data_IF_750671398770
#
_entry.id   IF_750671398770
#
_cell.length_a   1.000
_cell.length_b   1.000
_cell.length_c   1.000
_cell.angle_alpha   90.00
_cell.angle_beta   90.00
_cell.angle_gamma   90.00
#
_symmetry.space_group_name_H-M   'P 1'
#
loop_
_entity.id
_entity.type
_entity.pdbx_description
1 polymer ?
#
# COMPACT_ATOMS: atom_id res chain seq x y z
N UNK A 1 -19.45 18.06 9.17
CA UNK A 1 -18.68 17.95 10.07
C UNK A 1 -17.75 16.49 9.59
N UNK A 2 -16.51 17.18 9.09
CA UNK A 2 -15.49 16.69 8.50
C UNK A 2 -14.29 16.02 9.45
N UNK A 3 -14.63 14.39 9.44
CA UNK A 3 -13.83 13.49 10.12
C UNK A 3 -12.27 13.18 9.48
N UNK A 4 -11.50 14.08 10.37
CA UNK A 4 -10.33 13.88 10.13
C UNK A 4 -9.55 12.72 11.19
N UNK A 5 -10.04 11.52 10.15
CA UNK A 5 -9.73 10.06 10.67
C UNK A 5 -7.78 10.08 10.92
N UNK A 6 -7.54 10.57 11.79
CA UNK A 6 -6.09 11.35 12.32
C UNK A 6 -5.40 9.29 11.88
N UNK A 7 -4.69 9.23 11.10
CA UNK A 7 -3.64 8.63 10.92
C UNK A 7 -2.16 9.08 11.80
N UNK A 8 -1.76 8.51 13.02
CA UNK A 8 -1.02 8.51 13.38
C UNK A 8 0.12 8.86 12.36
N UNK A 9 0.32 9.58 11.94
CA UNK A 9 1.44 9.44 10.93
C UNK A 9 2.62 10.22 11.73
N UNK A 10 3.89 9.35 11.89
CA UNK A 10 5.15 9.77 12.74
C UNK A 10 5.48 11.27 12.28
N UNK A 11 5.88 12.11 12.71
CA UNK A 11 6.65 13.08 12.35
C UNK A 11 7.51 13.13 11.30
N UNK A 12 7.36 13.51 10.14
CA UNK A 12 8.67 12.88 8.63
C UNK A 12 8.30 11.70 8.00
N UNK A 13 7.11 11.31 8.11
CA UNK A 13 6.39 10.19 7.07
C UNK A 13 5.33 11.27 6.64
N UNK A 14 4.87 10.76 5.10
CA UNK A 14 3.69 11.04 4.15
C UNK A 14 3.34 10.11 3.61
N UNK A 15 2.12 10.14 3.23
CA UNK A 15 0.97 9.37 2.48
C UNK A 15 2.53 9.50 0.94
N UNK A 16 2.66 8.40 0.62
CA UNK A 16 3.22 7.51 -0.53
C UNK A 16 2.44 7.53 -1.92
N UNK A 17 1.21 7.90 -1.93
CA UNK A 17 0.71 7.81 -3.04
C UNK A 17 0.99 8.47 -4.30
N UNK A 18 1.81 9.59 -4.04
CA UNK A 18 1.88 10.48 -5.32
C UNK A 18 3.69 10.34 -5.72
N UNK A 19 3.97 9.34 -4.95
CA UNK A 19 5.24 8.34 -5.36
C UNK A 19 5.05 7.41 -6.31
N UNK A 20 3.79 7.00 -6.40
CA UNK A 20 3.37 5.57 -6.98
C UNK A 20 3.40 6.05 -8.75
N UNK A 21 4.12 5.11 -9.37
CA UNK A 21 4.48 4.81 -10.58
C UNK A 21 3.02 3.92 -11.33
N UNK A 22 1.67 4.71 -11.81
CA UNK A 22 0.88 3.73 -12.29
C UNK A 22 0.93 3.36 -13.43
N UNK A 23 1.76 3.86 -13.95
CA UNK A 23 1.87 3.14 -15.79
C UNK A 23 2.50 1.74 -15.53
N UNK A 24 3.36 1.12 -13.98
CA UNK A 24 4.02 0.18 -13.71
C UNK A 24 3.14 -0.66 -12.73
N UNK A 25 1.85 -0.23 -12.39
CA UNK A 25 1.46 -1.28 -11.13
C UNK A 25 0.55 -2.51 -11.92
N UNK A 26 0.69 -3.41 -11.41
CA UNK A 26 0.30 -5.06 -11.79
C UNK A 26 -0.49 -5.46 -10.84
N UNK A 27 -1.57 -5.74 -11.16
CA UNK A 27 -2.12 -6.73 -10.09
C UNK A 27 -2.86 -8.54 -11.18
N UNK A 28 -2.14 -9.56 -10.04
CA UNK A 28 -2.40 -10.98 -10.53
C UNK A 28 -4.29 -11.12 -10.10
N UNK A 29 -4.28 -10.79 -9.25
CA UNK A 29 -5.72 -11.30 -8.57
C UNK A 29 -6.63 -10.10 -8.03
N UNK A 30 -7.06 -9.34 -9.08
CA UNK A 30 -8.17 -8.45 -9.13
C UNK A 30 -9.79 -8.69 -9.24
N UNK A 31 -10.58 -8.18 -9.12
CA UNK A 31 -11.85 -8.51 -9.22
C UNK A 31 -12.40 -7.59 -10.25
N UNK A 32 -13.27 -8.21 -11.31
CA UNK A 32 -13.73 -7.63 -12.69
C UNK A 32 -14.57 -6.52 -12.20
N UNK A 33 -15.21 -6.12 -11.48
CA UNK A 33 -15.60 -5.41 -10.25
C UNK A 33 -15.35 -3.82 -9.85
N UNK A 34 -14.36 -4.64 -9.03
CA UNK A 34 -13.54 -3.58 -8.40
C UNK A 34 -12.20 -3.66 -8.82
N UNK A 35 -11.14 -2.85 -9.37
CA UNK A 35 -10.36 -3.11 -9.74
C UNK A 35 -8.96 -2.62 -8.40
N UNK A 36 -8.12 -2.27 -8.36
CA UNK A 36 -6.83 -2.10 -7.55
C UNK A 36 -6.65 -0.89 -7.31
N UNK A 37 -6.71 0.18 -8.53
CA UNK A 37 -6.28 1.90 -8.31
C UNK A 37 -7.86 2.01 -7.58
N UNK A 38 -8.70 1.45 -7.05
CA UNK A 38 -9.90 2.15 -6.34
C UNK A 38 -9.69 1.74 -4.91
N UNK A 39 -8.74 1.01 -4.57
CA UNK A 39 -8.12 0.75 -3.17
C UNK A 39 -7.20 1.51 -2.73
N UNK A 40 -6.38 1.89 -3.82
CA UNK A 40 -5.49 2.73 -3.56
C UNK A 40 -5.47 4.25 -4.36
N UNK A 41 -6.50 4.70 -5.18
CA UNK A 41 -6.57 6.32 -4.89
C UNK A 41 -7.64 7.14 -4.46
N UNK A 42 -7.15 8.42 -3.95
CA UNK A 42 -8.04 9.35 -3.44
C UNK A 42 -9.67 9.62 -3.69
N UNK A 43 -10.31 9.45 -2.70
CA UNK A 43 -11.79 9.39 -3.16
C UNK A 43 -12.78 8.12 -3.21
N UNK A 44 -11.80 7.13 -3.09
CA UNK A 44 -12.48 5.83 -2.50
C UNK A 44 -11.81 5.18 -1.10
N UNK A 45 -10.96 5.81 -0.67
CA UNK A 45 -10.31 5.95 0.81
C UNK A 45 -11.22 6.18 1.34
N UNK A 46 -12.55 6.26 1.56
CA UNK A 46 -12.72 7.56 3.13
C UNK A 46 -14.11 5.84 3.24
N UNK A 47 -14.51 5.05 2.29
CA UNK A 47 -15.17 3.92 3.17
C UNK A 47 -13.87 2.95 4.08
N UNK A 48 -15.10 2.30 5.38
CA UNK A 48 -14.20 1.36 6.10
C UNK A 48 -14.57 0.02 5.18
N UNK A 49 -13.46 -0.66 5.39
CA UNK A 49 -13.33 -2.07 5.00
C UNK A 49 -14.14 -3.27 5.57
N UNK A 50 -14.66 -3.99 5.21
CA UNK A 50 -15.14 -5.67 6.36
C UNK A 50 -14.62 -5.99 6.82
N UNK A 51 -14.35 -5.88 8.05
CA UNK A 51 -14.14 -6.85 9.60
C UNK A 51 -13.49 -7.99 9.32
N UNK A 52 -14.68 -8.76 8.33
CA UNK A 52 -14.75 -10.34 8.51
C UNK A 52 -13.61 -10.77 7.19
N UNK A 53 -13.66 -9.99 6.50
CA UNK A 53 -13.16 -10.32 5.09
C UNK A 53 -12.09 -9.61 4.91
N UNK A 54 -11.57 -8.86 5.68
CA UNK A 54 -10.34 -7.84 5.19
C UNK A 54 -8.87 -8.89 5.26
N UNK A 55 -7.43 -8.33 4.87
CA UNK A 55 -6.42 -8.97 4.71
C UNK A 55 -6.18 -9.45 6.02
N UNK A 56 -5.31 -10.69 6.69
CA UNK A 56 -4.63 -10.87 7.43
C UNK A 56 -2.75 -10.99 7.79
N UNK A 57 -2.77 -11.82 6.92
CA UNK A 57 -1.21 -12.03 6.81
C UNK A 57 -1.05 -11.35 5.02
N UNK A 58 0.06 -10.42 5.33
CA UNK A 58 0.33 -10.06 3.80
C UNK A 58 1.94 -9.33 3.85
N UNK A 59 2.41 -10.03 3.41
CA UNK A 59 4.18 -10.44 2.66
C UNK A 59 3.88 -9.14 1.98
N UNK A 60 5.28 -8.29 2.11
CA UNK A 60 6.06 -7.64 1.57
C UNK A 60 7.05 -7.75 0.89
N UNK A 61 7.69 -7.50 -0.53
CA UNK A 61 8.70 -7.62 -1.21
C UNK A 61 8.88 -6.36 -1.73
N UNK A 62 10.58 -6.12 -1.64
CA UNK A 62 11.06 -4.93 -2.24
C UNK A 62 12.26 -5.05 -3.25
N UNK A 63 12.12 -4.46 -4.30
CA UNK A 63 13.07 -4.76 -5.45
C UNK A 63 13.11 -5.74 -5.52
N UNK A 64 12.29 -6.61 -6.14
CA UNK A 64 11.92 -7.54 -6.73
C UNK A 64 10.55 -7.54 -7.88
N UNK A 65 10.71 -7.74 -9.07
CA UNK A 65 9.92 -7.12 -9.92
C UNK A 65 9.00 -8.60 -10.50
N UNK A 66 8.22 -8.29 -11.14
CA UNK A 66 7.05 -10.09 -11.62
C UNK A 66 7.08 -11.25 -10.14
N UNK A 67 6.93 -10.44 -9.10
CA UNK A 67 6.53 -11.59 -8.00
C UNK A 67 5.36 -11.58 -8.56
N UNK A 68 5.29 -13.73 -8.18
CA UNK A 68 3.86 -13.99 -8.72
C UNK A 68 3.09 -15.15 -7.91
N UNK A 69 2.02 -15.89 -7.97
CA UNK A 69 1.62 -16.90 -7.29
C UNK A 69 2.86 -18.04 -7.28
N UNK A 70 3.06 -18.49 -8.14
CA UNK A 70 4.35 -19.52 -8.81
C UNK A 70 5.81 -19.25 -7.87
N UNK A 71 5.79 -18.29 -7.54
CA UNK A 71 7.67 -17.90 -7.21
C UNK A 71 7.35 -17.23 -5.37
N UNK A 72 6.37 -16.75 -5.14
CA UNK A 72 6.03 -15.76 -4.04
C UNK A 72 6.94 -16.46 -2.73
N UNK A 73 6.75 -17.66 -3.03
CA UNK A 73 7.32 -18.63 -1.85
C UNK A 73 8.35 -19.21 -2.34
N UNK A 74 9.08 -19.09 -2.73
CA UNK A 74 10.73 -19.61 -2.75
C UNK A 74 11.52 -18.35 -2.55
N UNK A 75 11.27 -17.14 -2.45
CA UNK A 75 11.68 -16.20 -2.17
C UNK A 75 11.30 -15.93 -0.59
N UNK A 76 12.49 -15.41 0.85
CA UNK A 76 12.05 -14.82 1.55
C UNK A 76 11.10 -13.47 1.95
N UNK A 77 10.06 -13.00 2.41
CA UNK A 77 9.61 -11.53 2.12
C UNK A 77 10.55 -10.83 3.25
N UNK A 78 10.44 -9.51 2.82
CA UNK A 78 11.41 -8.18 3.38
C UNK A 78 10.89 -7.94 4.48
N UNK A 79 9.11 -8.01 4.53
CA UNK A 79 8.63 -8.36 5.97
C UNK A 79 7.35 -8.81 6.08
N UNK A 80 6.86 -9.29 7.25
CA UNK A 80 5.36 -9.65 6.89
C UNK A 80 4.67 -9.19 8.46
N UNK A 81 3.83 -8.76 7.46
CA UNK A 81 2.61 -7.84 8.37
C UNK A 81 1.27 -8.51 8.68
N UNK A 82 0.83 -8.80 10.17
CA UNK A 82 -0.15 -9.34 10.30
C UNK A 82 -1.38 -8.49 11.45
N UNK A 83 -2.15 -8.41 10.30
CA UNK A 83 -3.33 -7.24 10.22
C UNK A 83 -4.44 -7.85 11.35
N UNK A 84 -3.95 -6.89 12.68
CA UNK A 84 -5.44 -7.40 13.42
C UNK A 84 -6.61 -6.87 13.19
N UNK A 85 -7.93 -6.57 13.26
CA UNK A 85 -8.98 -5.88 13.38
C UNK A 85 -9.12 -4.27 12.89
N UNK A 86 -7.92 -4.09 14.24
CA UNK A 86 -7.97 -2.39 14.37
C UNK A 86 -7.17 -1.94 13.35
N UNK A 87 -6.34 -3.27 12.99
CA UNK A 87 -5.97 -2.34 11.56
C UNK A 87 -6.67 -2.20 10.33
N UNK A 88 -7.57 -2.88 10.16
CA UNK A 88 -8.95 -3.01 9.05
C UNK A 88 -9.05 -1.75 9.74
N UNK A 89 -9.95 -0.92 10.74
CA UNK A 89 -10.06 0.35 11.26
C UNK A 89 -9.00 1.38 10.95
N UNK A 90 -7.81 0.89 10.24
CA UNK A 90 -7.40 2.36 10.20
C UNK A 90 -5.90 2.58 10.54
N UNK A 91 -5.59 1.64 11.76
CA UNK A 91 -4.68 1.95 12.51
C UNK A 91 -3.48 1.48 11.72
N UNK A 92 -2.14 2.10 11.81
CA UNK A 92 -1.18 1.92 10.91
C UNK A 92 -0.28 0.69 11.45
N UNK A 93 -0.13 -0.13 10.64
CA UNK A 93 0.91 -1.38 10.95
C UNK A 93 2.27 -1.35 10.90
N UNK A 94 3.46 -0.80 11.96
CA UNK A 94 4.49 -0.92 11.84
C UNK A 94 5.68 -2.17 10.92
N UNK A 95 6.45 -1.02 10.00
CA UNK A 95 7.24 -2.68 9.78
C UNK A 95 8.58 -1.96 9.79
N UNK A 96 9.62 -3.20 9.58
CA UNK A 96 10.83 -2.88 9.82
C UNK A 96 11.41 -1.73 8.93
N UNK A 97 11.85 -0.70 9.14
CA UNK A 97 11.90 0.42 8.40
C UNK A 97 13.46 -0.12 7.96
N UNK A 98 14.36 -0.68 8.34
CA UNK A 98 16.07 -0.89 7.89
C UNK A 98 15.73 -1.98 6.51
N UNK A 99 14.45 -2.67 6.42
CA UNK A 99 14.42 -3.19 5.14
C UNK A 99 13.43 -2.50 3.91
N UNK A 100 13.42 -1.28 4.48
CA UNK A 100 12.67 -0.57 3.20
C UNK A 100 13.33 0.75 3.18
N UNK A 101 14.61 1.37 3.35
CA UNK A 101 15.72 2.13 3.41
C UNK A 101 15.55 2.57 1.84
N UNK A 102 15.25 1.69 0.22
CA UNK A 102 15.80 2.38 -0.90
C UNK A 102 14.71 1.47 -1.62
N UNK A 103 13.40 1.97 -1.61
CA UNK A 103 12.84 1.06 -2.31
C UNK A 103 12.07 1.52 -3.49
N UNK A 104 12.31 1.12 -4.75
CA UNK A 104 11.87 1.29 -6.32
C UNK A 104 10.56 0.58 -6.42
N UNK A 105 10.69 -0.42 -6.32
CA UNK A 105 9.38 -1.55 -6.42
C UNK A 105 8.92 -1.98 -5.23
N UNK A 106 7.33 -2.13 -5.03
CA UNK A 106 6.80 -2.98 -3.79
C UNK A 106 6.06 -3.98 -4.27
N UNK A 107 5.77 -5.09 -4.23
CA UNK A 107 5.12 -6.10 -4.29
C UNK A 107 4.39 -6.33 -2.88
N UNK A 108 3.14 -6.48 -2.81
CA UNK A 108 2.05 -6.62 -1.72
C UNK A 108 1.22 -7.78 -1.78
N UNK A 109 1.24 -8.68 -0.66
CA UNK A 109 0.68 -10.63 -1.72
C UNK A 109 0.24 -10.47 0.04
N UNK A 110 -1.08 -10.80 -0.34
CA UNK A 110 -1.93 -11.25 -0.01
C UNK A 110 -2.37 -12.91 0.76
N UNK A 111 -1.68 -13.36 1.72
CA UNK A 111 -1.89 -15.02 2.01
C UNK A 111 -3.07 -15.35 2.54
N UNK A 112 -3.78 -14.81 3.62
CA UNK A 112 -4.70 -15.08 3.53
C UNK A 112 -5.54 -13.79 4.88
N UNK A 113 -7.19 -13.67 4.92
CA UNK A 113 -7.81 -13.19 5.73
C UNK A 113 -7.97 -13.40 6.51
N UNK A 114 -9.53 -12.77 7.62
CA UNK A 114 -9.59 -12.53 9.11
C UNK A 114 -10.14 -13.93 9.36
N UNK A 115 -11.04 -14.31 8.38
CA UNK A 115 -12.18 -15.63 8.90
C UNK A 115 -12.01 -16.61 7.95
N UNK A 116 -10.72 -16.86 7.12
CA UNK A 116 -10.34 -18.06 6.67
C UNK A 116 -11.54 -18.22 4.78
N UNK A 117 -12.29 -17.15 4.86
CA UNK A 117 -13.35 -16.99 3.68
C UNK A 117 -12.34 -17.45 2.77
N UNK A 118 -13.50 -17.35 1.34
CA UNK A 118 -13.12 -17.55 0.08
C UNK A 118 -12.40 -16.37 -0.39
N UNK A 119 -13.46 -15.25 -0.05
CA UNK A 119 -12.88 -13.68 -0.85
C UNK A 119 -12.70 -13.10 0.31
N UNK A 120 -11.41 -12.17 -0.03
CA UNK A 120 -10.20 -11.23 0.44
C UNK A 120 -10.68 -9.81 0.26
N UNK A 121 -11.83 -9.06 0.82
CA UNK A 121 -11.80 -7.53 0.24
C UNK A 121 -10.95 -6.54 1.13
N UNK A 122 -10.53 -5.49 -0.39
CA UNK A 122 -9.12 -4.98 0.06
C UNK A 122 -9.80 -3.45 -0.44
N UNK A 123 -10.17 -2.75 0.73
CA UNK A 123 -11.07 -1.28 0.71
C UNK A 123 -9.88 -0.02 0.70
N UNK A 124 -8.98 -0.13 1.16
CA UNK A 124 -7.76 0.59 1.33
C UNK A 124 -6.71 0.30 1.39
N UNK A 125 -5.56 0.65 0.45
CA UNK A 125 -4.15 0.27 1.09
C UNK A 125 -3.63 2.11 1.26
N UNK A 126 -2.86 1.81 2.29
CA UNK A 126 -1.94 3.37 2.57
C UNK A 126 -0.40 3.40 2.99
N UNK A 127 0.50 3.73 2.15
CA UNK A 127 1.42 3.83 2.25
C UNK A 127 1.85 4.83 3.40
N UNK A 128 2.79 4.76 4.02
CA UNK A 128 3.05 5.76 4.84
C UNK A 128 4.58 5.57 5.03
N UNK A 129 5.28 6.13 4.63
CA UNK A 129 6.58 6.45 4.53
C UNK A 129 7.41 7.66 5.01
N UNK A 130 8.70 7.83 4.94
CA UNK A 130 10.02 9.02 4.23
C UNK A 130 10.31 8.70 2.78
N UNK A 131 10.07 10.02 2.29
CA UNK A 131 11.07 9.93 1.17
C UNK A 131 12.51 10.29 1.03
N UNK A 132 13.49 9.55 0.48
CA UNK A 132 14.59 10.10 0.67
C UNK A 132 14.40 11.36 -0.37
N UNK A 133 15.66 12.90 0.11
CA UNK A 133 15.53 13.87 0.05
C UNK A 133 16.14 13.29 -1.22
N UNK A 134 15.15 13.69 -2.59
CA UNK A 134 15.49 13.67 -4.25
C UNK A 134 15.02 14.67 -4.99
N UNK A 135 16.09 15.10 -5.51
CA UNK A 135 15.76 17.13 -6.48
C UNK A 135 14.45 16.57 -7.08
N UNK A 136 13.50 17.54 -6.31
CA UNK A 136 11.76 17.74 -6.67
C UNK A 136 11.60 17.88 -8.36
N UNK A 137 11.96 17.17 -9.16
CA UNK A 137 11.71 17.50 -10.86
C UNK A 137 10.21 18.13 -10.95
N UNK A 138 9.13 17.50 -10.22
CA UNK A 138 7.94 18.31 -10.27
C UNK A 138 7.40 19.52 -9.71
N UNK A 139 8.66 20.45 -9.27
CA UNK A 139 9.08 21.70 -9.23
C UNK A 139 9.19 22.58 -10.24
N UNK A 140 9.35 22.00 -10.86
CA UNK A 140 10.19 22.94 -12.69
C UNK A 140 8.39 23.83 -13.50
N UNK A 141 7.97 24.68 -12.54
CA UNK A 141 7.33 25.92 -13.26
C UNK A 141 8.34 26.34 -14.26
N UNK A 142 7.75 26.10 -15.59
CA UNK A 142 8.30 26.91 -17.44
C UNK A 142 8.09 28.32 -16.87
N UNK A 143 9.11 29.31 -16.44
CA UNK A 143 9.38 30.81 -16.58
C UNK A 143 9.05 30.61 -17.75
N UNK A 144 7.59 31.56 -18.54
CA UNK A 144 7.28 32.32 -19.53
C UNK A 144 8.55 33.27 -19.32
N UNK A 145 8.96 33.81 -20.16
CA UNK A 145 9.92 35.02 -20.67
C UNK A 145 9.14 35.86 -21.23
N UNK A 146 8.93 36.93 -21.62
CA UNK A 146 8.42 37.82 -21.27
C UNK A 146 7.36 38.58 -22.82
#
# INVERSE_FOLDING_TARGET
MSGESATAIHKGQVDLLDFIDWTGVECLNQSTTHSLPNAIKQGYREDEGPEDEGPKTVKLFTNKEHMGFSNVNDYPPSDTAVLSPENLKGKPTLLKYVKFQNVRSLTIFIEDNQTDSEVTKVQKILLIGSTVETTDMKGLKKIEDH
#
